data_IF_828613329175
#
_entry.id   IF_828613329175
#
_cell.length_a   1.000
_cell.length_b   1.000
_cell.length_c   1.000
_cell.angle_alpha   90.00
_cell.angle_beta   90.00
_cell.angle_gamma   90.00
#
_symmetry.space_group_name_H-M   'P 1'
#
loop_
_entity.id
_entity.type
_entity.pdbx_description
1 polymer ?
#
# COMPACT_ATOMS: atom_id res chain seq x y z
N UNK A 1 6.36 44.14 11.93
CA UNK A 1 5.24 43.12 11.89
C UNK A 1 5.79 41.82 11.13
N UNK A 2 5.97 40.67 11.55
CA UNK A 2 6.40 39.67 11.01
C UNK A 2 4.96 39.05 9.95
N UNK A 3 5.25 38.98 8.86
CA UNK A 3 4.30 38.31 7.70
C UNK A 3 4.58 36.73 8.08
N UNK A 4 4.86 35.89 8.70
CA UNK A 4 4.47 34.57 8.59
C UNK A 4 3.72 34.29 7.05
N UNK A 5 5.03 34.03 6.45
CA UNK A 5 4.75 33.05 5.91
C UNK A 5 4.32 31.76 5.73
N UNK A 6 3.48 31.40 5.42
CA UNK A 6 2.57 29.65 5.63
C UNK A 6 3.35 29.49 4.63
N UNK A 7 4.21 28.54 4.64
CA UNK A 7 4.64 27.49 3.66
C UNK A 7 3.83 26.12 3.82
N UNK A 8 2.67 26.27 2.90
CA UNK A 8 1.84 25.60 2.08
C UNK A 8 2.61 24.42 1.52
N UNK A 9 3.47 23.75 2.13
CA UNK A 9 3.95 22.65 1.44
C UNK A 9 2.87 21.88 0.40
N UNK A 10 2.99 22.45 -0.68
CA UNK A 10 2.21 21.53 -1.98
C UNK A 10 1.67 20.43 -1.75
N UNK A 11 0.95 19.54 -0.93
CA UNK A 11 1.04 18.13 -1.27
C UNK A 11 1.42 17.69 -2.15
N UNK A 12 2.20 16.45 -1.54
CA UNK A 12 3.00 15.99 -3.37
C UNK A 12 2.20 14.90 -3.64
N UNK A 13 1.81 15.48 -4.95
CA UNK A 13 0.57 15.06 -5.80
C UNK A 13 1.35 13.93 -6.75
N UNK A 14 0.62 12.70 -5.54
CA UNK A 14 1.15 11.42 -5.84
C UNK A 14 0.29 10.85 -7.40
N UNK A 15 1.07 9.99 -7.92
CA UNK A 15 -0.37 9.40 -8.89
C UNK A 15 -1.42 8.79 -8.60
N UNK A 16 -2.28 9.00 -9.19
CA UNK A 16 -3.54 8.52 -8.64
C UNK A 16 -3.23 6.93 -9.27
N UNK A 17 -3.68 6.06 -8.42
CA UNK A 17 -3.63 4.41 -8.67
C UNK A 17 -5.05 3.89 -9.06
N UNK A 18 -6.17 4.78 -9.37
CA UNK A 18 -7.38 4.40 -9.30
C UNK A 18 -7.55 3.95 -10.83
N UNK A 19 -6.84 4.12 -11.80
CA UNK A 19 -6.94 3.31 -13.24
C UNK A 19 -5.93 2.27 -13.14
N UNK A 20 -5.35 2.12 -12.40
CA UNK A 20 -3.97 0.99 -12.31
C UNK A 20 -4.47 -0.92 -12.72
N UNK A 21 -4.70 -1.05 -13.64
CA UNK A 21 -4.85 -2.09 -14.27
C UNK A 21 -3.99 -3.66 -13.85
N UNK A 22 -4.14 -4.23 -12.73
CA UNK A 22 -4.13 -5.64 -12.15
C UNK A 22 -4.09 -6.52 -12.69
N UNK A 23 -2.67 -7.23 -13.29
CA UNK A 23 -3.09 -8.75 -14.27
C UNK A 23 -3.75 -9.66 -13.27
N UNK A 24 -4.90 -10.06 -14.47
CA UNK A 24 -5.56 -11.67 -13.84
C UNK A 24 -4.53 -12.18 -13.16
N UNK A 25 -4.99 -12.97 -12.14
CA UNK A 25 -4.19 -13.93 -11.23
C UNK A 25 -2.65 -13.33 -10.60
N UNK A 26 -2.53 -11.80 -10.56
CA UNK A 26 -1.78 -11.49 -9.82
C UNK A 26 -1.76 -11.25 -8.11
N UNK A 27 -2.78 -10.97 -8.24
CA UNK A 27 -2.90 -11.80 -6.47
C UNK A 27 -2.49 -12.81 -6.08
N UNK A 28 -2.95 -14.58 -6.45
CA UNK A 28 -2.55 -14.96 -6.43
C UNK A 28 -1.47 -15.68 -6.13
N UNK A 29 -0.46 -14.81 -7.22
CA UNK A 29 0.47 -15.04 -7.45
C UNK A 29 1.34 -14.62 -6.56
N UNK A 30 1.24 -13.33 -5.74
CA UNK A 30 1.60 -12.40 -5.45
C UNK A 30 1.42 -13.08 -3.42
N UNK A 31 0.39 -13.62 -3.13
CA UNK A 31 0.23 -14.28 -2.31
C UNK A 31 0.66 -15.48 -1.90
N UNK A 32 1.27 -16.39 -3.30
CA UNK A 32 2.07 -17.19 -2.92
C UNK A 32 4.04 -16.99 -3.09
N UNK A 33 4.24 -16.08 -3.85
CA UNK A 33 5.19 -15.29 -3.41
C UNK A 33 5.60 -15.26 -1.95
N UNK A 34 4.79 -14.42 -1.66
CA UNK A 34 5.09 -13.78 0.05
C UNK A 34 4.66 -15.12 0.96
N UNK A 35 4.24 -15.91 0.54
CA UNK A 35 4.14 -16.84 1.87
C UNK A 35 2.86 -16.47 2.68
N UNK A 36 1.63 -16.05 2.33
CA UNK A 36 0.38 -15.92 3.33
C UNK A 36 -0.09 -17.44 3.16
N UNK A 37 -0.62 -17.64 4.81
CA UNK A 37 -1.50 -18.61 4.53
C UNK A 37 -2.54 -19.36 4.37
N UNK A 38 -3.43 -17.77 4.11
CA UNK A 38 -4.82 -18.00 3.75
C UNK A 38 -5.29 -17.62 2.54
N UNK A 39 -6.01 -18.14 1.90
CA UNK A 39 -6.65 -18.65 0.78
C UNK A 39 -6.56 -17.69 0.04
N UNK A 40 -6.37 -17.21 -1.23
CA UNK A 40 -6.14 -15.79 -2.62
C UNK A 40 -7.74 -15.82 -2.48
N UNK A 41 -8.15 -14.52 -2.58
CA UNK A 41 -9.47 -14.39 -3.34
C UNK A 41 -9.41 -14.80 -5.33
N UNK A 42 -10.49 -15.51 -5.19
CA UNK A 42 -10.40 -16.10 -6.60
C UNK A 42 -10.70 -15.06 -7.76
N UNK A 43 -9.58 -15.43 -8.48
CA UNK A 43 -9.57 -13.97 -9.62
C UNK A 43 -10.75 -13.76 -10.37
N UNK A 44 -11.20 -12.53 -10.84
CA UNK A 44 -12.63 -11.80 -11.52
C UNK A 44 -13.60 -11.57 -10.12
N UNK A 45 -13.22 -12.10 -8.89
CA UNK A 45 -13.73 -12.15 -8.19
C UNK A 45 -14.44 -10.85 -7.35
N UNK A 46 -15.81 -10.31 -6.76
CA UNK A 46 -16.12 -9.15 -5.89
C UNK A 46 -14.96 -8.97 -5.43
N UNK A 47 -14.14 -9.95 -4.91
CA UNK A 47 -13.55 -10.03 -3.52
C UNK A 47 -11.98 -9.37 -3.70
N UNK A 48 -11.72 -10.07 -5.27
CA UNK A 48 -10.25 -9.71 -5.62
C UNK A 48 -10.12 -8.21 -5.91
N UNK A 49 -11.36 -7.56 -6.61
CA UNK A 49 -11.47 -6.13 -6.65
C UNK A 49 -11.61 -5.36 -5.30
N UNK A 50 -12.15 -5.70 -4.74
CA UNK A 50 -12.11 -5.13 -3.02
C UNK A 50 -11.05 -4.99 -2.60
N UNK A 51 -10.24 -6.16 -2.75
CA UNK A 51 -8.66 -6.22 -2.52
C UNK A 51 -7.92 -5.56 -3.18
N UNK A 52 -7.85 -4.98 -4.43
CA UNK A 52 -7.74 -4.28 -5.01
C UNK A 52 -7.49 -2.93 -4.80
N UNK A 53 -8.90 -2.19 -4.95
CA UNK A 53 -9.47 -1.22 -4.42
C UNK A 53 -8.53 -0.59 -3.06
N UNK A 54 -8.57 -1.48 -1.89
CA UNK A 54 -8.09 -1.25 -0.89
C UNK A 54 -6.66 -1.10 -1.08
N UNK A 55 -5.92 -2.00 -1.88
CA UNK A 55 -4.42 -1.93 -1.97
C UNK A 55 -4.17 -0.35 -2.52
N UNK A 56 -4.82 0.29 -3.89
CA UNK A 56 -5.22 1.44 -4.24
C UNK A 56 -5.15 2.51 -3.50
N UNK A 57 -5.88 2.05 -2.54
CA UNK A 57 -6.14 3.63 -0.90
C UNK A 57 -5.29 4.14 -0.11
N UNK A 58 -4.64 2.61 -0.31
CA UNK A 58 -3.26 2.51 1.18
C UNK A 58 -2.06 3.33 0.25
N UNK A 59 -1.91 2.64 -0.69
CA UNK A 59 -0.45 3.08 -1.60
C UNK A 59 0.07 4.52 -0.83
N UNK A 60 -1.08 5.93 -1.51
CA UNK A 60 -1.10 7.07 -1.32
C UNK A 60 -0.20 7.57 -0.01
N UNK A 61 -0.67 6.88 1.17
CA UNK A 61 -0.40 6.67 2.21
C UNK A 61 1.01 6.52 2.82
N UNK A 62 1.24 4.86 2.37
CA UNK A 62 2.64 4.72 2.07
C UNK A 62 3.21 5.67 2.22
N UNK A 63 3.28 5.95 0.29
CA UNK A 63 4.31 6.72 0.17
C UNK A 63 4.50 8.29 0.56
N UNK A 64 3.88 8.61 1.03
CA UNK A 64 3.54 10.12 1.81
C UNK A 64 4.11 10.42 2.72
N UNK A 65 4.70 9.21 3.60
CA UNK A 65 4.83 9.37 4.74
C UNK A 65 5.01 9.99 5.93
N UNK A 66 4.14 10.72 5.98
CA UNK A 66 3.67 12.35 6.81
C UNK A 66 3.05 11.74 8.31
N UNK A 67 3.10 12.66 9.07
CA UNK A 67 2.43 12.20 10.63
C UNK A 67 1.04 12.52 10.37
N UNK A 68 0.32 13.79 9.37
CA UNK A 68 -1.02 13.52 9.05
C UNK A 68 -1.73 12.48 8.49
N UNK A 69 -1.37 11.69 7.39
CA UNK A 69 -1.39 10.42 6.66
C UNK A 69 -1.34 9.10 7.97
N UNK A 70 -0.95 8.95 9.06
CA UNK A 70 -0.80 8.02 9.90
C UNK A 70 -1.87 7.48 10.27
N UNK A 71 -2.80 8.44 10.67
CA UNK A 71 -4.45 7.56 10.73
C UNK A 71 -4.30 6.65 9.63
N UNK A 72 -4.51 7.77 8.27
CA UNK A 72 -5.21 6.85 7.21
C UNK A 72 -4.63 5.57 7.08
N UNK A 73 -2.95 5.27 7.34
CA UNK A 73 -2.36 4.76 7.12
C UNK A 73 -2.58 3.22 7.63
N UNK A 74 -2.88 3.61 8.80
CA UNK A 74 -3.13 2.73 9.90
C UNK A 74 -4.29 2.29 9.89
N UNK A 75 -5.19 2.49 9.25
CA UNK A 75 -6.77 2.44 9.24
C UNK A 75 -6.84 1.47 8.12
N UNK A 76 -6.28 1.83 6.76
CA UNK A 76 -5.99 1.01 5.71
C UNK A 76 -5.54 -0.26 5.97
N UNK A 77 -4.46 -0.33 6.53
CA UNK A 77 -2.95 -1.51 7.20
C UNK A 77 -4.07 -2.53 7.50
N UNK A 78 -4.80 -1.88 8.85
CA UNK A 78 -5.78 -3.16 9.47
C UNK A 78 -6.97 -3.78 8.43
N UNK A 79 -7.39 -2.86 7.37
CA UNK A 79 -8.33 -3.63 6.27
C UNK A 79 -7.44 -4.28 5.69
N UNK A 80 -6.44 -4.22 5.03
CA UNK A 80 -5.72 -5.14 4.28
C UNK A 80 -5.06 -6.38 5.47
N UNK A 81 -4.75 -6.05 6.39
CA UNK A 81 -4.59 -7.35 7.26
C UNK A 81 -6.17 -8.28 7.46
N UNK A 82 -7.02 -7.51 7.77
CA UNK A 82 -8.25 -8.67 7.65
C UNK A 82 -8.28 -9.77 6.20
N UNK A 83 -8.37 -8.55 5.31
CA UNK A 83 -8.56 -9.41 3.71
C UNK A 83 -7.12 -10.20 3.52
N UNK A 84 -6.16 -9.67 4.00
CA UNK A 84 -5.12 -10.54 3.37
C UNK A 84 -4.89 -11.94 4.69
N UNK A 85 -4.80 -11.96 5.59
CA UNK A 85 -4.19 -12.54 6.93
C UNK A 85 -5.01 -13.01 7.80
N UNK A 86 -6.44 -12.30 7.90
CA UNK A 86 -7.59 -12.93 8.55
C UNK A 86 -7.33 -12.16 9.87
N UNK A 87 -6.54 -10.87 9.80
CA UNK A 87 -6.14 -10.70 11.21
C UNK A 87 -5.65 -9.15 11.29
N UNK A 88 -6.61 -8.12 12.75
CA UNK A 88 -5.60 -6.88 12.70
C UNK A 88 -4.48 -6.53 12.83
N UNK A 89 -3.82 -5.50 12.22
CA UNK A 89 -2.64 -5.19 12.54
C UNK A 89 -1.89 -4.80 13.68
N UNK A 90 -2.73 -4.97 14.97
CA UNK A 90 -2.78 -4.79 15.90
C UNK A 90 -1.72 -6.96 16.69
N UNK A 91 -2.23 -7.27 15.54
CA UNK A 91 -2.41 -8.99 16.07
C UNK A 91 -0.90 -9.63 15.45
N UNK A 92 -0.68 -9.03 14.27
CA UNK A 92 0.50 -8.95 13.40
C UNK A 92 1.75 -8.62 13.58
N UNK A 93 2.90 -9.33 13.92
CA UNK A 93 4.04 -9.31 13.80
C UNK A 93 4.58 -8.06 12.76
N UNK A 94 5.69 -7.36 13.28
CA UNK A 94 6.49 -6.41 12.36
C UNK A 94 6.88 -6.79 10.99
N UNK A 95 7.29 -7.84 11.11
CA UNK A 95 7.59 -8.85 9.91
C UNK A 95 6.49 -8.95 8.76
N UNK A 96 5.26 -9.57 9.43
CA UNK A 96 4.10 -9.94 8.60
C UNK A 96 3.44 -8.40 7.73
N UNK A 97 3.71 -7.31 8.68
CA UNK A 97 2.63 -5.98 8.91
C UNK A 97 4.04 -5.59 7.25
N UNK A 98 5.38 -5.77 7.40
CA UNK A 98 6.14 -5.10 6.45
C UNK A 98 5.63 -6.00 5.58
N UNK A 99 5.62 -7.27 5.35
CA UNK A 99 5.24 -8.31 4.01
C UNK A 99 3.67 -7.80 3.63
N UNK A 100 3.03 -7.14 4.20
CA UNK A 100 1.04 -7.04 3.88
C UNK A 100 1.81 -5.48 2.99
N UNK A 101 2.54 -4.27 3.97
CA UNK A 101 2.96 -3.10 3.09
C UNK A 101 3.11 -3.13 1.59
N UNK A 102 4.84 -4.45 1.54
CA UNK A 102 5.27 -4.80 0.39
C UNK A 102 4.17 -5.36 -0.77
N UNK A 103 3.13 -6.33 -0.03
CA UNK A 103 2.25 -6.94 -1.13
C UNK A 103 1.41 -6.27 -1.80
N UNK A 104 0.89 -4.60 -0.92
CA UNK A 104 -0.24 -3.86 -1.52
C UNK A 104 1.10 -3.23 -2.08
N UNK A 105 2.00 -2.46 -1.85
CA UNK A 105 2.64 -1.89 -3.13
C UNK A 105 3.39 -2.35 -4.02
N UNK A 106 3.77 -3.86 -4.57
CA UNK A 106 3.97 -4.47 -5.46
C UNK A 106 2.54 -4.89 -5.93
N UNK A 107 1.46 -5.33 -5.81
CA UNK A 107 0.49 -5.47 -6.31
C UNK A 107 0.11 -4.38 -7.46
N UNK A 108 0.48 -2.87 -6.71
CA UNK A 108 -0.20 -2.08 -7.63
C UNK A 108 0.98 -0.87 -8.35
N UNK A 109 1.98 -1.15 -8.05
CA UNK A 109 3.48 -1.10 -8.61
C UNK A 109 3.92 -1.85 -9.58
N UNK A 110 3.74 -3.06 -9.44
CA UNK A 110 4.52 -4.10 -10.43
C UNK A 110 5.64 -4.49 -9.71
N UNK A 111 6.31 -3.64 -8.57
CA UNK A 111 8.09 -3.73 -8.27
C UNK A 111 7.81 -3.18 -6.84
N UNK A 112 8.72 -4.11 -6.05
CA UNK A 112 8.40 -3.88 -4.57
C UNK A 112 9.30 -2.92 -4.07
N UNK A 113 8.63 -2.54 -3.06
CA UNK A 113 9.16 -0.98 -2.66
C UNK A 113 9.91 -0.78 -2.14
N UNK A 114 10.77 -1.56 -1.93
CA UNK A 114 12.38 -1.09 -1.77
C UNK A 114 13.35 -0.38 -2.91
N UNK A 115 12.79 -1.65 -4.36
CA UNK A 115 13.43 -1.25 -5.18
C UNK A 115 12.82 0.24 -5.71
N UNK A 116 11.73 0.64 -5.30
CA UNK A 116 11.00 1.74 -5.77
C UNK A 116 11.21 3.12 -4.66
N UNK A 117 11.73 2.84 -3.25
CA UNK A 117 12.34 4.06 -2.60
C UNK A 117 13.69 4.07 -3.09
N UNK A 118 14.51 3.11 -2.84
CA UNK A 118 15.69 3.73 -3.54
C UNK A 118 15.92 4.20 -5.20
N UNK A 119 15.51 4.25 -6.18
CA UNK A 119 15.08 4.93 -7.22
C UNK A 119 14.42 6.22 -6.91
N UNK A 120 13.77 6.27 -5.79
CA UNK A 120 13.05 8.22 -5.47
C UNK A 120 14.49 8.44 -4.68
N UNK A 121 15.53 8.09 -3.83
CA UNK A 121 16.20 8.71 -3.28
C UNK A 121 17.54 9.05 -4.19
N UNK A 122 17.45 8.58 -5.31
CA UNK A 122 18.84 8.64 -6.83
C UNK A 122 18.31 9.93 -7.49
N UNK A 123 17.05 10.32 -7.62
CA UNK A 123 16.29 11.56 -7.88
C UNK A 123 16.27 12.70 -7.53
N UNK A 124 16.69 12.75 -5.93
CA UNK A 124 17.19 13.73 -4.93
C UNK A 124 18.57 14.24 -4.88
N UNK A 125 19.29 13.79 -6.05
CA UNK A 125 21.11 14.07 -5.42
C UNK A 125 21.22 14.45 -7.22
#
# INVERSE_FOLDING_TARGET
>A
MIIEQTFLSKPKQYPSFKDVKVKSGAVAALYKKRGFNTQPPKPGSIAEERLINACKKYIPYVIADDASSEKNRRQFHNELGLMIMGQERSHLNNYDADRLADFAFELITGSPMRTFMAGLEEKKG
#
